data_IF_744870859651
#
_entry.id   IF_744870859651
#
_cell.length_a   1.000
_cell.length_b   1.000
_cell.length_c   1.000
_cell.angle_alpha   90.00
_cell.angle_beta   90.00
_cell.angle_gamma   90.00
#
_symmetry.space_group_name_H-M   'P 1'
#
loop_
_entity.id
_entity.type
_entity.pdbx_description
1 polymer ?
#
# COMPACT_ATOMS: atom_id res chain seq x y z
N UNK A 1 0.92 -3.37 29.59
CA UNK A 1 0.66 -3.82 28.74
C UNK A 1 2.08 -3.98 27.25
N UNK A 2 3.28 -4.32 27.32
CA UNK A 2 3.48 -4.43 26.03
C UNK A 2 3.16 -4.54 24.77
N UNK A 3 2.91 -4.13 24.02
CA UNK A 3 2.28 -4.22 22.85
C UNK A 3 3.70 -4.93 21.51
N UNK A 4 3.97 -6.49 21.51
CA UNK A 4 4.53 -6.81 20.74
C UNK A 4 4.62 -6.24 20.03
N UNK A 5 5.22 -5.30 19.05
CA UNK A 5 4.83 -4.46 17.77
C UNK A 5 4.72 -5.35 16.40
N UNK A 6 5.99 -5.87 16.76
CA UNK A 6 6.15 -6.83 15.14
C UNK A 6 5.92 -8.26 15.24
N UNK A 7 5.21 -8.99 14.50
CA UNK A 7 4.60 -10.26 14.15
C UNK A 7 6.43 -10.77 13.64
N UNK A 8 6.74 -11.56 14.62
CA UNK A 8 8.32 -12.51 13.74
C UNK A 8 8.74 -12.42 12.54
N UNK A 9 6.99 -12.81 11.85
CA UNK A 9 7.06 -13.64 10.88
C UNK A 9 7.43 -12.25 9.89
N UNK A 10 7.23 -11.55 9.99
CA UNK A 10 6.61 -9.50 9.40
C UNK A 10 8.66 -9.44 9.91
N UNK A 11 9.41 -9.74 10.68
CA UNK A 11 10.72 -9.59 10.85
C UNK A 11 11.83 -9.79 10.02
N UNK A 12 11.42 -11.77 10.04
CA UNK A 12 12.27 -12.42 8.86
C UNK A 12 11.96 -11.90 7.87
N UNK A 13 10.75 -11.63 7.30
CA UNK A 13 10.52 -11.05 6.02
C UNK A 13 11.62 -10.01 5.26
N UNK A 14 11.69 -9.16 6.25
CA UNK A 14 12.40 -7.80 6.23
C UNK A 14 13.74 -7.79 6.45
N UNK A 15 13.91 -8.53 7.10
CA UNK A 15 15.39 -8.69 7.70
C UNK A 15 16.26 -8.85 6.47
N UNK A 16 16.13 -9.62 5.63
CA UNK A 16 16.10 -10.93 4.60
C UNK A 16 16.54 -9.56 2.96
N UNK A 17 15.50 -8.80 3.46
CA UNK A 17 15.70 -7.25 2.63
C UNK A 17 16.81 -6.09 2.74
N UNK A 18 16.90 -5.93 3.89
CA UNK A 18 17.86 -5.21 4.53
C UNK A 18 18.95 -5.19 4.28
N UNK A 19 19.48 -3.87 3.56
CA UNK A 19 20.89 -3.88 3.44
C UNK A 19 21.90 -4.24 4.35
N UNK A 20 23.07 -4.61 4.60
CA UNK A 20 24.01 -4.92 5.69
C UNK A 20 24.55 -3.22 5.70
N UNK A 21 24.35 -3.11 7.07
CA UNK A 21 24.71 -2.05 7.51
C UNK A 21 26.66 -1.32 7.62
N UNK A 22 26.87 -0.57 6.67
CA UNK A 22 27.94 -0.01 6.41
C UNK A 22 28.57 0.17 7.98
N UNK A 23 29.69 0.30 8.65
CA UNK A 23 30.55 0.86 9.50
C UNK A 23 30.99 2.50 8.67
N UNK A 24 30.46 3.03 9.82
CA UNK A 24 31.19 4.64 8.85
C UNK A 24 32.96 4.85 9.63
N UNK A 25 33.60 4.82 8.06
CA UNK A 25 35.31 5.15 8.39
C UNK A 25 35.43 6.24 9.87
N UNK A 26 34.63 7.23 9.77
CA UNK A 26 35.00 8.30 10.89
C UNK A 26 34.98 7.87 12.08
N UNK A 27 34.29 6.76 12.52
CA UNK A 27 33.58 6.18 13.89
C UNK A 27 32.01 7.27 14.15
N UNK A 28 32.05 6.52 15.13
CA UNK A 28 30.36 7.55 15.58
C UNK A 28 29.42 6.67 16.55
N UNK A 29 28.37 7.11 17.05
CA UNK A 29 27.48 6.53 17.63
C UNK A 29 26.91 5.09 17.12
N UNK A 30 27.03 4.26 17.53
CA UNK A 30 26.58 2.76 16.93
C UNK A 30 25.38 3.03 16.34
N UNK A 31 25.14 2.49 15.13
CA UNK A 31 23.91 2.40 14.47
C UNK A 31 22.95 1.79 15.16
N UNK A 32 21.61 2.51 15.24
CA UNK A 32 20.20 1.27 15.79
C UNK A 32 20.29 0.04 15.40
N UNK A 33 19.95 -0.81 16.06
CA UNK A 33 19.49 -1.89 15.91
C UNK A 33 18.20 -1.80 14.33
N UNK A 34 18.35 -2.70 13.65
CA UNK A 34 17.41 -2.64 12.30
C UNK A 34 15.93 -3.20 12.79
N UNK A 35 16.14 -4.04 13.95
CA UNK A 35 14.56 -4.47 14.54
C UNK A 35 13.80 -3.71 15.34
N UNK A 36 14.63 -2.90 16.12
CA UNK A 36 14.49 -1.40 17.19
C UNK A 36 13.69 -0.47 16.01
N UNK A 37 14.54 -0.38 15.01
CA UNK A 37 13.77 0.39 14.55
C UNK A 37 13.11 0.31 13.85
N UNK A 38 12.62 -0.83 13.73
CA UNK A 38 11.69 -0.89 12.50
C UNK A 38 10.44 -0.93 13.57
N UNK A 39 10.35 -1.54 14.54
CA UNK A 39 9.14 -1.73 15.52
C UNK A 39 8.86 -0.09 16.23
N UNK A 40 9.53 0.66 16.01
CA UNK A 40 9.49 2.23 15.75
C UNK A 40 8.70 2.42 14.55
N UNK A 41 8.98 2.46 13.69
CA UNK A 41 8.27 2.69 12.89
C UNK A 41 7.01 2.51 12.57
N UNK A 42 6.61 0.61 12.97
CA UNK A 42 5.47 0.25 12.63
C UNK A 42 4.48 0.79 14.11
N UNK A 43 5.38 1.14 15.36
CA UNK A 43 4.62 1.64 16.36
C UNK A 43 3.90 2.81 15.84
N UNK A 44 4.56 4.06 15.12
CA UNK A 44 4.22 5.35 14.89
C UNK A 44 3.20 4.85 13.32
N UNK A 45 3.41 4.22 12.60
CA UNK A 45 2.49 3.58 11.83
C UNK A 45 1.22 3.34 12.05
N UNK A 46 1.00 2.59 13.22
CA UNK A 46 -0.14 1.93 13.91
C UNK A 46 -0.54 3.07 14.48
N UNK A 47 0.23 4.19 15.59
CA UNK A 47 -0.79 4.70 16.73
C UNK A 47 -1.09 5.98 15.58
N UNK A 48 0.18 6.66 15.19
CA UNK A 48 0.00 7.80 13.86
C UNK A 48 0.63 8.74 14.76
N UNK A 49 0.86 8.64 15.54
CA UNK A 49 1.56 9.60 16.82
C UNK A 49 2.78 10.60 15.93
N UNK A 50 3.18 11.62 16.10
CA UNK A 50 4.76 12.30 15.65
C UNK A 50 5.51 11.70 15.95
N UNK A 51 6.43 11.72 14.99
CA UNK A 51 7.91 11.02 14.64
C UNK A 51 8.55 11.39 16.49
N UNK A 52 8.67 12.63 16.31
CA UNK A 52 9.46 13.17 17.65
C UNK A 52 8.37 12.84 18.55
N UNK A 53 7.54 12.45 19.08
CA UNK A 53 6.74 11.41 20.10
C UNK A 53 6.92 10.39 20.50
N UNK A 54 7.64 9.67 19.69
CA UNK A 54 7.76 8.16 19.74
C UNK A 54 8.46 8.05 20.79
N UNK A 55 8.02 7.32 21.90
CA UNK A 55 8.76 6.92 23.63
C UNK A 55 9.29 6.24 23.69
N UNK A 56 10.79 7.35 24.01
CA UNK A 56 11.91 6.50 23.96
C UNK A 56 12.19 5.04 24.97
N UNK A 57 11.46 5.22 26.05
CA UNK A 57 10.83 3.86 26.91
C UNK A 57 11.14 2.49 26.36
N UNK A 58 10.11 2.75 25.19
CA UNK A 58 9.70 1.37 24.40
C UNK A 58 11.31 0.80 23.94
N UNK A 59 12.65 1.52 23.93
CA UNK A 59 13.73 0.66 23.07
C UNK A 59 13.95 0.77 21.91
N UNK A 60 13.15 1.44 21.02
CA UNK A 60 12.93 1.52 19.33
C UNK A 60 13.83 2.83 19.17
N UNK A 61 14.58 3.65 20.05
CA UNK A 61 14.97 4.91 19.85
C UNK A 61 14.85 5.75 19.42
N UNK A 62 15.04 7.14 19.04
CA UNK A 62 14.39 7.94 18.93
C UNK A 62 13.57 8.21 17.60
N UNK A 63 12.09 8.42 17.27
CA UNK A 63 11.65 8.41 16.40
C UNK A 63 12.20 9.23 14.52
N UNK A 64 13.02 10.07 14.90
CA UNK A 64 13.53 10.40 14.07
C UNK A 64 15.44 10.13 13.08
N UNK A 65 14.98 8.46 14.44
CA UNK A 65 15.98 7.68 13.63
C UNK A 65 15.38 6.85 13.14
N UNK A 66 13.63 6.01 13.50
CA UNK A 66 12.95 5.85 12.79
C UNK A 66 12.68 6.30 11.53
N UNK A 67 12.56 7.55 11.32
CA UNK A 67 12.04 8.17 10.25
C UNK A 67 12.78 8.18 9.28
N UNK A 68 14.28 8.36 9.48
CA UNK A 68 15.07 8.29 8.75
C UNK A 68 15.40 6.99 8.37
N UNK A 69 15.66 5.61 9.31
CA UNK A 69 15.47 4.32 8.61
C UNK A 69 14.59 4.31 7.59
N UNK A 70 13.04 4.83 7.60
CA UNK A 70 12.08 4.31 6.54
C UNK A 70 12.50 5.10 5.58
N UNK A 71 12.71 6.51 5.09
CA UNK A 71 13.37 7.13 4.39
C UNK A 71 14.58 6.50 3.57
N UNK A 72 15.54 5.81 4.50
CA UNK A 72 16.65 5.13 3.68
C UNK A 72 16.03 3.92 3.05
N UNK A 73 15.41 2.65 3.95
CA UNK A 73 15.00 1.92 3.15
C UNK A 73 13.82 2.33 1.68
N UNK A 74 13.11 3.17 1.68
CA UNK A 74 12.45 3.86 1.06
C UNK A 74 13.18 3.88 -0.39
N UNK A 75 14.36 4.51 -0.15
CA UNK A 75 15.71 4.48 -0.94
C UNK A 75 15.93 3.48 -1.89
N UNK A 76 16.40 2.62 -0.88
CA UNK A 76 16.54 1.07 -1.36
C UNK A 76 15.60 0.35 -1.56
N UNK A 77 14.80 0.31 -2.02
CA UNK A 77 13.14 -0.54 -2.73
C UNK A 77 12.59 -1.42 -1.26
N UNK A 78 13.32 -1.57 -0.40
CA UNK A 78 12.86 -2.22 0.61
C UNK A 78 11.50 -3.09 0.92
N UNK A 79 10.46 -2.00 0.72
CA UNK A 79 9.30 -1.57 0.97
C UNK A 79 8.46 -2.10 0.37
N UNK A 80 8.77 -1.84 -1.27
CA UNK A 80 8.55 -2.26 -2.20
C UNK A 80 8.82 -4.01 -2.21
N UNK A 81 10.00 -4.60 -2.05
CA UNK A 81 10.47 -6.14 -2.23
C UNK A 81 9.70 -6.29 -0.93
N UNK A 82 9.62 -5.97 -0.08
CA UNK A 82 8.93 -6.44 1.23
C UNK A 82 7.24 -6.90 0.88
N UNK A 83 6.26 -5.88 0.13
CA UNK A 83 4.92 -6.04 -0.02
C UNK A 83 5.45 -7.05 -1.08
N UNK A 84 6.13 -7.32 -2.27
CA UNK A 84 6.28 -8.60 -3.27
C UNK A 84 6.56 -9.43 -2.64
N UNK A 85 7.39 -9.75 -1.72
CA UNK A 85 7.47 -11.27 -1.15
C UNK A 85 6.71 -11.11 -0.12
N UNK A 86 5.87 -10.91 0.79
CA UNK A 86 4.62 -11.30 1.16
C UNK A 86 3.40 -11.66 0.25
N UNK A 87 3.53 -10.92 -1.13
CA UNK A 87 2.61 -11.85 -2.34
C UNK A 87 2.67 -12.88 -2.36
N UNK A 88 4.34 -12.83 -2.81
CA UNK A 88 5.06 -14.66 -3.05
C UNK A 88 4.54 -15.58 -1.59
N UNK A 89 4.45 -15.11 -0.87
CA UNK A 89 4.13 -16.01 0.60
C UNK A 89 2.71 -16.66 0.15
N UNK A 90 1.75 -15.31 0.22
CA UNK A 90 0.58 -15.70 -0.34
C UNK A 90 0.25 -16.29 -1.50
N UNK A 91 1.26 -16.28 -2.79
CA UNK A 91 0.90 -16.76 -3.88
C UNK A 91 1.30 -18.72 -3.88
N UNK A 92 2.63 -18.69 -2.83
CA UNK A 92 2.89 -20.13 -2.54
C UNK A 92 1.75 -21.23 -1.70
N UNK A 93 1.19 -20.31 -1.09
CA UNK A 93 -0.09 -21.22 -0.62
C UNK A 93 -1.30 -21.39 -0.79
N UNK A 94 -0.93 -20.59 -2.32
CA UNK A 94 -2.78 -20.80 -2.92
C UNK A 94 -3.98 -19.29 -2.62
N UNK A 95 -3.39 -18.36 -1.80
CA UNK A 95 -3.90 -17.62 -1.13
C UNK A 95 -4.44 -16.11 -1.80
N UNK A 96 -3.96 -15.60 -2.97
CA UNK A 96 -3.94 -14.82 -3.81
C UNK A 96 -4.96 -15.47 -4.99
N UNK A 97 -6.74 -14.99 -4.76
CA UNK A 97 -7.64 -15.41 -5.58
C UNK A 97 -7.58 -14.39 -7.13
N UNK A 98 -6.86 -14.68 -8.00
CA UNK A 98 -6.55 -14.12 -9.12
C UNK A 98 -8.10 -14.22 -10.45
N UNK A 99 -9.21 -14.76 -10.05
CA UNK A 99 -10.16 -15.04 -10.43
C UNK A 99 -11.01 -13.53 -11.06
N UNK A 100 -10.96 -12.48 -9.95
CA UNK A 100 -11.21 -10.87 -9.79
C UNK A 100 -10.08 -9.99 -9.16
N UNK A 101 -10.35 -9.33 -9.52
CA UNK A 101 -9.28 -8.12 -8.80
C UNK A 101 -10.51 -6.43 -9.23
N UNK A 102 -10.38 -6.01 -7.81
CA UNK A 102 -11.46 -5.03 -7.69
C UNK A 102 -10.44 -3.56 -7.65
N UNK A 103 -10.73 -2.61 -8.28
CA UNK A 103 -10.22 -0.83 -7.85
C UNK A 103 -11.10 0.05 -7.75
N UNK A 104 -10.34 0.95 -6.58
CA UNK A 104 -11.21 1.85 -6.20
C UNK A 104 -10.02 3.38 -5.88
N UNK A 105 -10.51 3.75 -5.74
CA UNK A 105 -9.82 5.30 -4.97
C UNK A 105 -10.50 5.95 -3.94
N UNK A 106 -9.61 6.29 -2.83
CA UNK A 106 -10.08 7.01 -2.15
C UNK A 106 -9.19 8.64 -1.60
N UNK A 107 -9.80 9.59 -1.74
CA UNK A 107 -9.40 10.58 -0.73
C UNK A 107 -8.75 11.04 0.26
N UNK A 108 -7.39 11.42 0.11
CA UNK A 108 -7.01 12.28 2.04
C UNK A 108 -7.25 13.63 1.66
N UNK A 109 -8.19 14.06 2.42
CA UNK A 109 -8.30 15.45 2.57
C UNK A 109 -7.36 16.26 3.47
N UNK A 110 -7.00 17.51 2.85
CA UNK A 110 -6.04 18.86 3.74
C UNK A 110 -4.57 17.80 4.18
N UNK A 111 -3.46 17.38 3.23
CA UNK A 111 -2.24 16.88 3.36
C UNK A 111 -2.14 18.58 3.64
N UNK A 112 -0.65 18.30 4.47
CA UNK A 112 -0.03 20.11 4.71
C UNK A 112 1.36 20.28 3.30
N UNK A 113 0.69 20.46 2.16
CA UNK A 113 0.96 20.20 0.69
C UNK A 113 1.94 19.26 0.67
N UNK A 114 2.69 19.23 -0.90
CA UNK A 114 4.21 18.04 -1.18
C UNK A 114 3.65 17.92 -2.48
N UNK A 115 4.42 16.59 -2.79
CA UNK A 115 4.03 16.25 -4.27
C UNK A 115 2.71 14.92 -4.01
N UNK A 116 2.08 15.38 -5.15
CA UNK A 116 0.96 14.41 -5.23
C UNK A 116 0.10 14.94 -4.53
N UNK A 117 -0.18 16.28 -4.86
CA UNK A 117 -1.19 17.04 -3.56
C UNK A 117 -1.49 18.29 -4.32
N UNK A 118 -3.33 18.12 -4.82
CA UNK A 118 -4.22 19.37 -5.54
C UNK A 118 -5.21 19.55 -5.18
N UNK A 119 -5.81 20.41 -5.61
CA UNK A 119 -7.41 21.42 -5.29
C UNK A 119 -8.48 20.19 -5.56
N UNK A 120 -9.25 19.73 -4.43
CA UNK A 120 -10.47 19.06 -4.89
C UNK A 120 -11.59 19.10 -5.46
N UNK A 121 -11.87 18.59 -6.51
CA UNK A 121 -13.06 19.29 -7.16
C UNK A 121 -14.46 18.87 -6.26
N UNK A 122 -14.41 17.88 -5.98
CA UNK A 122 -15.54 17.70 -4.74
C UNK A 122 -15.19 18.27 -3.58
N UNK A 123 -14.47 18.80 -3.19
CA UNK A 123 -14.44 19.51 -1.79
C UNK A 123 -13.78 21.01 -1.65
N UNK A 124 -14.70 21.84 -2.58
CA UNK A 124 -14.39 23.31 -2.51
C UNK A 124 -13.10 23.52 -2.90
N UNK A 125 -11.83 23.02 -4.10
CA UNK A 125 -10.70 23.37 -3.99
C UNK A 125 -9.76 23.04 -3.01
N UNK A 126 -10.33 22.35 -1.72
CA UNK A 126 -9.31 22.14 -0.57
C UNK A 126 -8.21 21.21 -1.35
N UNK A 127 -6.95 21.44 -0.77
CA UNK A 127 -6.14 20.69 -0.91
C UNK A 127 -6.28 19.07 -0.80
N UNK A 128 -5.94 18.12 -1.43
CA UNK A 128 -6.42 16.69 -1.44
C UNK A 128 -4.86 15.94 -2.04
N UNK A 129 -5.09 14.42 -1.66
CA UNK A 129 -4.54 13.52 -2.35
C UNK A 129 -5.73 12.48 -2.44
N UNK A 130 -5.00 11.24 -3.63
CA UNK A 130 -5.67 10.05 -3.30
C UNK A 130 -4.43 9.14 -3.89
N UNK A 131 -5.07 7.94 -3.27
CA UNK A 131 -4.71 6.54 -3.10
C UNK A 131 -5.46 6.08 -4.10
N UNK A 132 -4.74 4.72 -4.65
CA UNK A 132 -5.87 3.93 -5.53
C UNK A 132 -5.16 2.75 -5.48
N UNK A 133 -5.77 2.02 -5.19
CA UNK A 133 -5.81 0.64 -4.75
C UNK A 133 -6.10 -0.68 -5.76
N UNK A 134 -5.44 -1.87 -5.97
CA UNK A 134 -5.69 -2.69 -6.63
C UNK A 134 -5.90 -3.99 -5.27
N UNK A 135 -6.88 -4.52 -5.21
CA UNK A 135 -7.25 -5.78 -4.73
C UNK A 135 -7.42 -7.07 -5.53
N UNK A 136 -6.92 -8.24 -4.79
CA UNK A 136 -7.71 -9.57 -5.02
C UNK A 136 -9.13 -10.08 -5.05
N UNK A 137 -9.71 -10.84 -5.18
CA UNK A 137 -11.28 -10.94 -4.88
C UNK A 137 -11.68 -10.97 -3.17
N UNK A 138 -10.37 -11.28 -2.23
CA UNK A 138 -10.23 -11.57 -0.76
C UNK A 138 -10.03 -10.42 -0.60
N UNK A 139 -9.21 -9.39 -0.77
CA UNK A 139 -9.06 -7.69 -0.29
C UNK A 139 -7.58 -7.71 -0.28
N UNK A 140 -6.61 -8.57 -0.67
CA UNK A 140 -5.15 -8.95 -0.98
C UNK A 140 -4.70 -7.88 -1.47
N UNK A 141 -4.13 -6.56 -1.09
CA UNK A 141 -3.62 -5.17 -1.87
C UNK A 141 -2.54 -6.01 -3.03
N UNK A 142 -2.52 -6.07 -4.23
CA UNK A 142 -1.63 -6.05 -4.97
C UNK A 142 -0.77 -5.02 -5.31
N UNK A 143 -1.73 -3.53 -5.55
CA UNK A 143 -0.60 -2.42 -5.82
C UNK A 143 -1.15 -1.13 -5.54
N UNK A 144 -0.80 -0.26 -5.54
CA UNK A 144 -1.24 0.71 -4.39
C UNK A 144 -0.14 2.19 -5.25
N UNK A 145 -1.25 3.16 -5.16
CA UNK A 145 -0.36 4.23 -6.53
C UNK A 145 -0.73 5.53 -5.38
N UNK A 146 -0.20 6.68 -5.58
CA UNK A 146 -0.63 8.07 -4.81
C UNK A 146 -1.11 9.09 -5.65
N UNK A 147 -1.93 9.84 -5.89
CA UNK A 147 -1.96 11.01 -6.76
C UNK A 147 -2.57 12.59 -6.11
N UNK A 148 -2.20 13.60 -7.05
CA UNK A 148 -3.33 14.77 -6.42
C UNK A 148 -4.99 14.25 -6.53
N UNK A 149 -5.62 15.04 -5.81
CA UNK A 149 -7.10 15.22 -5.77
C UNK A 149 -7.87 15.71 -6.76
N UNK A 150 -7.23 16.51 -7.65
CA UNK A 150 -7.42 16.92 -8.93
C UNK A 150 -7.07 16.15 -10.18
N UNK A 151 -6.75 15.31 -10.03
CA UNK A 151 -6.63 13.69 -11.13
C UNK A 151 -7.61 13.08 -11.09
N UNK A 152 -8.23 13.00 -12.22
CA UNK A 152 -9.48 11.87 -12.16
C UNK A 152 -8.78 10.63 -11.99
N UNK A 153 -9.59 9.22 -11.55
CA UNK A 153 -8.93 7.93 -11.32
C UNK A 153 -7.79 7.25 -12.24
N UNK A 154 -9.11 7.44 -13.12
CA UNK A 154 -8.88 6.74 -14.66
C UNK A 154 -7.51 6.96 -15.27
N UNK A 155 -7.17 7.81 -14.79
CA UNK A 155 -5.62 8.68 -14.86
C UNK A 155 -4.51 7.87 -14.52
N UNK A 156 -4.82 6.91 -13.84
CA UNK A 156 -3.37 6.02 -12.93
C UNK A 156 -3.92 4.67 -12.63
N UNK A 157 -4.96 4.39 -14.10
CA UNK A 157 -5.62 3.52 -14.28
C UNK A 157 -4.54 2.51 -14.66
N UNK A 158 -3.68 3.09 -16.10
CA UNK A 158 -2.69 1.59 -16.44
C UNK A 158 -1.49 1.55 -15.66
N UNK A 159 -1.36 2.66 -15.15
CA UNK A 159 0.24 2.76 -14.12
C UNK A 159 0.01 1.71 -13.18
N UNK A 160 -1.50 1.67 -12.04
CA UNK A 160 -1.76 0.67 -11.57
C UNK A 160 -2.00 -0.68 -11.94
N UNK A 161 -2.36 -1.04 -12.80
CA UNK A 161 -2.37 -1.97 -13.29
C UNK A 161 -0.57 -3.08 -13.70
N UNK A 162 0.19 -2.15 -13.97
CA UNK A 162 1.31 -2.32 -14.39
C UNK A 162 2.25 -2.09 -13.06
N UNK A 163 1.72 -1.79 -12.38
CA UNK A 163 2.58 -2.00 -10.67
C UNK A 163 2.75 -2.78 -10.02
N UNK A 164 1.39 -3.69 -10.04
CA UNK A 164 1.02 -5.17 -10.13
C UNK A 164 2.59 -5.91 -10.16
N UNK A 165 3.21 -6.57 -9.31
CA UNK A 165 4.79 -7.23 -9.40
C UNK A 165 4.01 -8.13 -10.10
N UNK A 166 4.96 -9.01 -10.56
CA UNK A 166 5.32 -10.40 -11.20
C UNK A 166 5.55 -11.36 -9.71
N UNK A 167 4.44 -12.08 -9.46
CA UNK A 167 3.99 -12.69 -8.46
C UNK A 167 4.34 -14.39 -8.52
N UNK A 168 5.61 -14.78 -7.87
CA UNK A 168 5.90 -16.21 -8.35
C UNK A 168 5.57 -17.09 -7.21
N UNK A 169 5.34 -18.46 -7.32
CA UNK A 169 4.97 -18.95 -5.78
C UNK A 169 4.41 -20.55 -5.97
N UNK A 170 3.80 -20.97 -7.41
CA UNK A 170 3.15 -22.09 -7.63
C UNK A 170 4.18 -22.36 -9.04
N UNK A 171 4.05 -23.76 -9.55
CA UNK A 171 4.19 -24.12 -10.39
C UNK A 171 4.19 -23.17 -11.81
N UNK A 172 4.74 -23.16 -12.61
CA UNK A 172 4.68 -22.61 -13.79
C UNK A 172 4.94 -20.65 -13.59
N UNK A 173 4.68 -19.99 -14.55
CA UNK A 173 5.32 -18.10 -15.00
C UNK A 173 4.65 -17.78 -13.83
N UNK A 174 5.06 -16.64 -12.66
CA UNK A 174 4.70 -15.76 -12.56
C UNK A 174 3.11 -15.27 -12.51
N UNK A 175 2.43 -15.02 -12.07
CA UNK A 175 0.99 -14.42 -12.22
C UNK A 175 1.44 -12.76 -11.90
N UNK A 176 1.03 -12.08 -12.76
CA UNK A 176 0.71 -10.63 -12.52
C UNK A 176 -0.61 -10.31 -13.16
N UNK A 177 -1.13 -11.21 -13.45
CA UNK A 177 -3.22 -10.49 -13.82
C UNK A 177 -4.29 -11.21 -13.24
N UNK A 178 -5.00 -10.70 -12.67
CA UNK A 178 -6.43 -11.29 -12.73
C UNK A 178 -7.24 -11.63 -13.95
N UNK A 179 -8.20 -12.55 -13.97
CA UNK A 179 -9.12 -13.08 -14.96
C UNK A 179 -9.85 -11.70 -15.49
N UNK A 180 -10.17 -10.99 -14.49
CA UNK A 180 -11.53 -10.11 -14.55
C UNK A 180 -11.68 -9.07 -13.47
N UNK A 181 -11.31 -7.79 -14.25
CA UNK A 181 -10.95 -6.52 -13.08
C UNK A 181 -12.74 -6.11 -13.03
N UNK A 182 -13.10 -5.59 -11.81
CA UNK A 182 -13.98 -4.97 -11.23
C UNK A 182 -14.06 -3.21 -11.16
N UNK A 183 -14.15 -2.40 -11.30
CA UNK A 183 -13.94 -1.23 -11.29
C UNK A 183 -15.88 -0.13 -11.65
N UNK A 184 -15.71 1.00 -10.55
CA UNK A 184 -16.72 1.72 -10.75
C UNK A 184 -16.76 2.87 -12.20
N UNK A 185 -17.95 3.33 -12.20
CA UNK A 185 -18.36 4.17 -13.26
C UNK A 185 -17.60 5.23 -13.78
N UNK A 186 -16.84 5.47 -12.61
CA UNK A 186 -15.40 6.61 -12.64
C UNK A 186 -14.97 5.79 -13.98
N UNK A 187 -14.57 4.52 -14.01
CA UNK A 187 -13.20 4.18 -14.77
C UNK A 187 -14.37 3.40 -16.10
N UNK A 188 -15.42 4.41 -16.22
CA UNK A 188 -15.92 3.91 -17.66
C UNK A 188 -15.76 4.80 -18.75
N UNK A 189 -14.09 4.68 -18.99
CA UNK A 189 -13.85 5.16 -20.90
C UNK A 189 -12.96 4.27 -21.49
N UNK A 190 -13.02 4.28 -22.82
CA UNK A 190 -12.32 3.67 -23.65
C UNK A 190 -10.86 2.73 -23.47
N UNK A 191 -10.55 4.18 -23.05
CA UNK A 191 -8.58 3.81 -22.61
C UNK A 191 -8.37 2.94 -21.48
N UNK A 192 -9.58 3.03 -20.52
CA UNK A 192 -9.24 1.78 -19.51
C UNK A 192 -9.62 0.62 -20.03
N UNK A 193 -11.21 0.18 -20.47
CA UNK A 193 -11.47 -0.71 -21.75
C UNK A 193 -10.35 -1.70 -22.04
N UNK A 194 -9.89 -0.33 -23.61
CA UNK A 194 -8.35 -0.70 -23.83
C UNK A 194 -7.71 -1.46 -23.38
N UNK A 195 -6.70 -0.70 -22.27
CA UNK A 195 -5.75 -1.19 -21.37
C UNK A 195 -6.21 -2.55 -20.52
N UNK A 196 -7.27 -2.43 -20.28
CA UNK A 196 -7.68 -4.32 -19.55
C UNK A 196 -7.89 -4.92 -21.06
N UNK A 197 -7.89 -5.24 -22.16
CA UNK A 197 -8.11 -6.08 -23.34
C UNK A 197 -6.55 -5.95 -23.19
N UNK A 198 -5.74 -5.20 -23.85
CA UNK A 198 -3.84 -5.26 -23.76
C UNK A 198 -3.49 -6.09 -22.75
N UNK A 199 -3.88 -6.25 -21.74
CA UNK A 199 -3.15 -6.70 -20.77
C UNK A 199 -4.13 -8.73 -20.58
N UNK A 200 -5.02 -9.05 -21.63
CA UNK A 200 -5.90 -10.25 -21.29
C UNK A 200 -6.40 -10.23 -20.26
N UNK A 201 -7.17 -8.82 -19.86
CA UNK A 201 -7.94 -9.00 -18.33
C UNK A 201 -9.63 -8.46 -18.84
N UNK A 202 -10.27 -9.09 -18.37
CA UNK A 202 -11.98 -8.78 -18.56
C UNK A 202 -12.38 -7.91 -18.03
N UNK A 203 -13.21 -7.01 -18.43
CA UNK A 203 -13.58 -5.76 -18.35
C UNK A 203 -14.70 -6.17 -17.71
N UNK A 204 -14.63 -5.61 -16.60
CA UNK A 204 -16.63 -5.60 -15.41
C UNK A 204 -16.28 -3.96 -14.85
N UNK A 205 -16.58 -3.37 -15.49
CA UNK A 205 -16.29 -1.79 -15.35
C UNK A 205 -17.96 -1.56 -15.87
N UNK A 206 -18.84 -1.12 -15.20
CA UNK A 206 -20.40 -0.86 -15.33
C UNK A 206 -20.38 1.01 -16.22
N UNK A 207 -20.90 0.47 -17.12
CA UNK A 207 -21.39 1.72 -17.87
C UNK A 207 -21.91 3.20 -17.31
N UNK A 208 -21.12 4.29 -17.42
CA UNK A 208 -22.47 5.71 -16.84
C UNK A 208 -23.90 5.60 -17.90
N UNK A 209 -24.88 6.11 -17.39
CA UNK A 209 -26.07 5.96 -17.50
C UNK A 209 -26.89 4.75 -18.11
N UNK A 210 -26.12 3.54 -17.95
CA UNK A 210 -27.06 2.62 -18.51
C UNK A 210 -26.90 1.73 -16.82
N UNK A 211 -25.91 1.24 -15.91
CA UNK A 211 -25.89 0.52 -15.28
C UNK A 211 -26.53 1.08 -13.60
N UNK A 212 -27.95 0.27 -13.26
CA UNK A 212 -27.85 0.64 -11.84
C UNK A 212 -26.47 0.37 -11.08
N UNK A 213 -26.09 1.43 -9.94
CA UNK A 213 -25.14 1.19 -8.94
C UNK A 213 -25.26 0.25 -7.85
N UNK A 214 -26.64 -0.65 -7.62
CA UNK A 214 -26.57 -1.61 -6.59
C UNK A 214 -26.18 -2.63 -7.24
N UNK A 215 -26.34 -2.92 -8.48
CA UNK A 215 -25.09 -4.09 -8.57
C UNK A 215 -23.81 -4.48 -8.61
N UNK A 216 -22.98 -3.25 -8.44
CA UNK A 216 -21.69 -2.93 -8.01
C UNK A 216 -21.09 -3.17 -6.77
N UNK A 217 -21.85 -3.09 -5.68
CA UNK A 217 -21.68 -3.40 -4.43
C UNK A 217 -21.48 -4.68 -3.95
N UNK A 218 -22.06 -5.61 -4.90
CA UNK A 218 -21.55 -7.25 -4.76
C UNK A 218 -19.98 -7.76 -4.53
N UNK A 219 -19.38 -6.66 -5.35
CA UNK A 219 -17.67 -7.17 -5.55
C UNK A 219 -16.80 -6.16 -5.62
N UNK A 220 -17.45 -4.74 -5.14
CA UNK A 220 -16.30 -3.74 -4.73
C UNK A 220 -16.60 -3.44 -3.09
N UNK A 221 -17.10 -4.06 -2.21
CA UNK A 221 -16.96 -3.95 -0.86
C UNK A 221 -15.59 -4.35 -0.45
N UNK A 222 -15.41 -5.17 -1.57
CA UNK A 222 -13.81 -5.96 -0.71
C UNK A 222 -13.00 -5.14 -1.45
N UNK A 223 -12.57 -3.99 -1.88
CA UNK A 223 -11.40 -2.88 -2.00
C UNK A 223 -11.90 -1.79 -1.32
N UNK A 224 -13.17 -1.26 -0.81
CA UNK A 224 -13.55 -0.45 0.03
C UNK A 224 -13.20 -0.70 1.48
N UNK A 225 -13.30 -2.24 1.82
CA UNK A 225 -12.78 -3.00 2.90
C UNK A 225 -11.28 -2.74 2.85
N UNK A 226 -10.80 -3.02 1.70
CA UNK A 226 -9.10 -2.76 2.24
C UNK A 226 -8.95 -1.19 1.99
N UNK A 227 -9.28 -0.10 1.76
CA UNK A 227 -9.12 1.13 2.20
C UNK A 227 -9.61 1.40 3.52
N UNK A 228 -11.04 0.66 4.35
CA UNK A 228 -10.72 0.66 5.98
C UNK A 228 -9.90 0.21 6.67
N UNK A 229 -9.01 -0.68 6.19
CA UNK A 229 -8.13 -1.95 6.72
C UNK A 229 -6.86 -0.45 6.81
N UNK A 230 -6.59 0.16 5.68
CA UNK A 230 -5.67 1.34 5.70
C UNK A 230 -6.18 2.67 6.02
N UNK A 231 -7.08 2.67 6.51
CA UNK A 231 -7.75 3.89 7.33
C UNK A 231 -7.69 3.73 8.73
N UNK A 232 -7.55 2.46 8.95
CA UNK A 232 -6.94 1.63 10.48
C UNK A 232 -5.88 1.74 11.15
N UNK A 233 -4.62 2.22 10.25
CA UNK A 233 -3.55 3.05 10.89
C UNK A 233 -3.36 3.89 10.52
N UNK A 234 -3.41 4.29 12.33
CA UNK A 234 -3.32 5.88 12.40
C UNK A 234 -2.68 7.12 11.85
N UNK A 235 -1.30 6.64 11.17
CA UNK A 235 -0.47 7.33 10.47
C UNK A 235 -0.83 7.80 9.51
N UNK A 236 -2.00 7.01 9.01
CA UNK A 236 -2.06 6.66 6.82
C UNK A 236 -3.66 7.64 7.12
N UNK A 237 -4.53 8.23 8.52
CA UNK A 237 -5.62 8.21 8.53
C UNK A 237 -5.75 9.83 7.89
N UNK A 238 -4.69 10.85 8.33
CA UNK A 238 -4.25 12.61 7.92
C UNK A 238 -2.86 11.81 7.36
N UNK A 239 -2.59 12.48 6.36
CA UNK A 239 -1.19 12.36 5.07
C UNK A 239 -0.54 13.32 5.75
N UNK A 240 0.13 13.31 6.67
CA UNK A 240 1.51 14.26 7.41
C UNK A 240 2.53 14.70 6.94
N UNK A 241 3.02 13.57 5.62
CA UNK A 241 4.15 13.68 4.97
C UNK A 241 4.24 14.04 4.04
N UNK A 242 4.80 14.89 3.68
CA UNK A 242 5.17 16.08 2.47
C UNK A 242 5.75 15.25 1.20
N UNK A 243 6.86 14.77 1.34
CA UNK A 243 7.65 13.66 0.57
C UNK A 243 6.64 12.60 0.08
N UNK A 244 6.54 12.27 -1.00
CA UNK A 244 5.64 11.32 -1.69
C UNK A 244 6.67 9.70 -1.61
N UNK A 245 7.53 9.86 -1.41
CA UNK A 245 8.49 8.56 -0.77
C UNK A 245 8.18 8.02 0.14
N UNK A 246 8.21 9.16 1.21
CA UNK A 246 7.95 8.64 2.90
C UNK A 246 6.63 8.10 2.97
N UNK A 247 5.31 8.56 2.22
CA UNK A 247 4.20 8.43 2.27
C UNK A 247 4.05 7.08 1.91
N UNK A 248 4.50 6.74 0.51
CA UNK A 248 4.07 5.48 -0.21
C UNK A 248 5.14 4.44 0.78
N UNK A 249 6.41 4.82 1.65
CA UNK A 249 6.40 3.62 2.38
C UNK A 249 5.81 3.14 3.19
N UNK A 250 4.89 4.30 3.89
CA UNK A 250 3.93 4.02 5.35
C UNK A 250 3.02 3.18 4.35
N UNK A 251 2.34 3.24 2.83
CA UNK A 251 1.08 2.57 2.51
C UNK A 251 1.70 1.48 2.05
N UNK A 252 3.19 1.20 1.55
CA UNK A 252 3.63 -0.24 1.28
C UNK A 252 3.71 -1.04 2.62
N UNK A 253 4.44 -0.14 3.09
CA UNK A 253 4.20 -1.39 4.89
C UNK A 253 2.95 -1.49 5.34
N UNK A 254 1.86 -0.62 5.44
CA UNK A 254 0.22 -1.23 5.38
C UNK A 254 0.07 -2.33 4.70
N UNK A 255 0.41 -2.04 3.50
CA UNK A 255 -0.33 -3.58 2.93
C UNK A 255 0.70 -4.73 2.74
N UNK A 256 1.79 -4.72 3.16
CA UNK A 256 2.69 -5.80 3.71
C UNK A 256 1.74 -6.03 5.15
N UNK A 257 1.59 -5.37 5.84
CA UNK A 257 1.04 -5.66 7.31
C UNK A 257 -0.55 -6.42 6.78
N UNK A 258 -1.22 -6.02 6.21
CA UNK A 258 -2.59 -6.44 5.75
C UNK A 258 -2.23 -8.00 5.00
N UNK A 259 -0.99 -8.15 3.80
CA UNK A 259 -0.83 -9.09 3.35
C UNK A 259 -0.68 -10.28 4.27
N UNK A 260 0.37 -9.75 5.47
CA UNK A 260 0.34 -11.24 6.71
C UNK A 260 -0.73 -11.33 7.36
N UNK A 261 -1.47 -10.31 7.66
CA UNK A 261 -3.16 -10.23 8.46
C UNK A 261 -3.76 -11.69 7.35
N UNK A 262 -3.79 -11.63 5.95
CA UNK A 262 -4.23 -12.28 5.16
C UNK A 262 -3.48 -13.85 5.40
N UNK A 263 -2.40 -13.78 5.47
CA UNK A 263 -1.93 -15.10 5.79
C UNK A 263 -2.46 -16.09 6.46
N UNK A 264 -2.29 -15.65 8.39
CA UNK A 264 -2.70 -16.28 9.35
C UNK A 264 -4.18 -16.20 9.42
N UNK A 265 -5.21 -15.78 8.21
CA UNK A 265 -6.51 -16.29 8.41
C UNK A 265 -6.74 -17.40 7.56
N UNK A 266 -5.61 -17.40 6.61
CA UNK A 266 -5.92 -18.48 5.49
C UNK A 266 -4.65 -19.99 5.55
N UNK A 267 -3.86 -19.74 6.00
CA UNK A 267 -3.06 -20.50 6.39
C UNK A 267 -2.60 -20.55 8.00
#
# INVERSE_FOLDING_TARGET
MKRALISQKLWEELELLVPAAQPSPKGGRPRLDDRAAFNGILFVLMTGIPWEELPQELGFGSGMTCWRRLRQWQREGVWDRLHQALLCRLRQYDQIDWSRASVDGASVAKPPGGQETGPNPTDRGKLGSKRHILTDARGVPLAILVSGANRHDSMLFEQLLDAVPAVPGLQGRPRKRPDKLHADKGYDYAKCRAALRQRGIQARIARRGMHSSQRLGRHRWVVERTHAWLAGFGKLRIRFERQLGTHLALLKLACAVICLRCMERFC
#
